data_IF_728602016073
#
_entry.id   IF_728602016073
#
_cell.length_a   1.000
_cell.length_b   1.000
_cell.length_c   1.000
_cell.angle_alpha   90.00
_cell.angle_beta   90.00
_cell.angle_gamma   90.00
#
_symmetry.space_group_name_H-M   'P 1'
#
loop_
_entity.id
_entity.type
_entity.pdbx_description
1 polymer ?
#
# COMPACT_ATOMS: atom_id res chain seq x y z
N UNK A 1 15.73 -12.04 -47.60
CA UNK A 1 15.97 -10.26 -46.83
C UNK A 1 14.37 -10.96 -45.61
N UNK A 2 14.19 -11.34 -44.57
CA UNK A 2 13.26 -11.25 -43.89
C UNK A 2 12.00 -10.28 -44.22
N UNK A 3 12.30 -9.28 -44.56
CA UNK A 3 11.52 -8.28 -44.24
C UNK A 3 10.44 -8.11 -46.00
N UNK A 4 10.64 -9.17 -46.46
CA UNK A 4 10.49 -8.99 -48.14
C UNK A 4 8.84 -10.17 -48.29
N UNK A 5 8.56 -10.59 -47.23
CA UNK A 5 7.89 -11.66 -47.11
C UNK A 5 6.15 -10.85 -47.51
N UNK A 6 5.56 -11.83 -48.24
CA UNK A 6 3.76 -11.40 -48.17
C UNK A 6 3.35 -11.39 -46.41
N UNK A 7 3.81 -12.22 -45.98
CA UNK A 7 3.16 -12.67 -44.48
C UNK A 7 3.51 -11.76 -43.81
N UNK A 8 4.67 -10.65 -43.69
CA UNK A 8 5.42 -10.07 -42.82
C UNK A 8 4.43 -8.83 -42.94
N UNK A 9 3.37 -8.00 -43.96
CA UNK A 9 2.87 -7.11 -45.05
C UNK A 9 1.33 -7.53 -44.26
N UNK A 10 1.50 -8.94 -44.17
CA UNK A 10 -0.36 -9.23 -43.65
C UNK A 10 -0.46 -8.87 -41.86
N UNK A 11 0.62 -9.47 -41.13
CA UNK A 11 0.75 -9.41 -39.73
C UNK A 11 1.75 -7.56 -39.10
N UNK A 12 1.74 -6.80 -39.88
CA UNK A 12 2.69 -5.99 -40.05
C UNK A 12 1.58 -4.71 -40.04
N UNK A 13 0.50 -4.35 -40.60
CA UNK A 13 -0.57 -3.65 -40.73
C UNK A 13 -1.44 -3.73 -39.53
N UNK A 14 -1.86 -4.79 -38.61
CA UNK A 14 -3.00 -5.00 -37.70
C UNK A 14 -2.29 -4.50 -36.50
N UNK A 15 -0.50 -5.03 -36.53
CA UNK A 15 0.06 -4.72 -35.65
C UNK A 15 0.26 -2.69 -35.13
N UNK A 16 0.34 -2.18 -36.29
CA UNK A 16 0.42 -0.47 -36.57
C UNK A 16 -0.51 -0.16 -35.76
N UNK A 17 -1.58 -0.69 -36.33
CA UNK A 17 -2.96 -0.41 -35.96
C UNK A 17 -3.76 -0.42 -34.34
N UNK A 18 -3.60 -1.34 -33.94
CA UNK A 18 -3.33 -1.72 -32.58
C UNK A 18 -2.77 -0.56 -31.99
N UNK A 19 -1.12 -0.48 -31.95
CA UNK A 19 -0.18 -0.08 -31.21
C UNK A 19 -0.80 1.85 -31.30
N UNK A 20 -1.44 1.97 -32.38
CA UNK A 20 -1.44 3.75 -32.65
C UNK A 20 -2.82 4.14 -31.92
N UNK A 21 -3.87 2.96 -31.94
CA UNK A 21 -5.14 3.04 -31.18
C UNK A 21 -5.06 2.96 -29.47
N UNK A 22 -3.77 1.85 -29.47
CA UNK A 22 -3.71 1.72 -27.91
C UNK A 22 -2.75 3.57 -27.25
N UNK A 23 -1.83 3.80 -28.22
CA UNK A 23 -1.11 5.30 -27.88
C UNK A 23 -2.49 5.87 -27.57
N UNK A 24 -3.32 6.04 -29.00
CA UNK A 24 -4.60 7.09 -28.44
C UNK A 24 -5.27 6.80 -27.50
N UNK A 25 -6.05 5.84 -26.78
CA UNK A 25 -6.42 5.56 -25.97
C UNK A 25 -6.12 5.54 -24.74
N UNK A 26 -4.90 5.54 -24.47
CA UNK A 26 -3.85 5.70 -22.87
C UNK A 26 -3.75 7.22 -22.80
N UNK A 27 -3.77 7.82 -24.22
CA UNK A 27 -3.60 9.43 -23.92
C UNK A 27 -4.69 10.15 -24.01
N UNK A 28 -5.47 9.64 -23.97
CA UNK A 28 -6.80 10.04 -24.08
C UNK A 28 -7.45 9.64 -22.17
N UNK A 29 -6.87 8.53 -21.77
CA UNK A 29 -7.15 8.20 -20.61
C UNK A 29 -6.65 9.53 -19.78
N UNK A 30 -5.31 9.12 -20.04
CA UNK A 30 -4.40 10.07 -19.33
C UNK A 30 -4.85 11.50 -19.24
N UNK A 31 -4.82 12.23 -20.32
CA UNK A 31 -5.54 13.29 -19.97
C UNK A 31 -7.06 13.51 -19.26
N UNK A 32 -8.00 12.81 -19.52
CA UNK A 32 -9.14 12.73 -18.76
C UNK A 32 -8.75 12.66 -17.18
N UNK A 33 -8.13 11.87 -16.45
CA UNK A 33 -7.75 11.43 -15.83
C UNK A 33 -6.73 12.39 -14.85
N UNK A 34 -6.33 12.99 -15.42
CA UNK A 34 -5.09 14.08 -15.08
C UNK A 34 -5.98 15.35 -14.76
N UNK A 35 -7.03 15.58 -16.10
CA UNK A 35 -7.97 16.73 -16.04
C UNK A 35 -8.84 16.52 -14.16
N UNK A 36 -9.22 15.29 -14.52
CA UNK A 36 -10.28 15.45 -13.20
C UNK A 36 -9.17 15.57 -11.85
N UNK A 37 -8.27 14.92 -11.70
CA UNK A 37 -7.54 14.71 -10.55
C UNK A 37 -7.18 16.55 -10.26
N UNK A 38 -6.41 17.62 -11.45
CA UNK A 38 -6.37 19.03 -11.56
C UNK A 38 -7.50 19.22 -11.02
N UNK A 39 -8.89 19.61 -11.18
CA UNK A 39 -10.18 20.28 -11.09
C UNK A 39 -10.31 19.86 -9.47
N UNK A 40 -10.17 18.51 -9.19
CA UNK A 40 -10.47 18.05 -7.79
C UNK A 40 -9.40 18.78 -6.66
N UNK A 41 -8.18 18.57 -7.30
CA UNK A 41 -6.72 19.36 -6.31
C UNK A 41 -7.29 20.61 -6.37
N UNK A 42 -7.79 21.75 -7.13
CA UNK A 42 -8.16 23.00 -7.12
C UNK A 42 -9.46 23.20 -6.13
N UNK A 43 -9.92 22.06 -6.15
CA UNK A 43 -11.40 22.68 -5.37
C UNK A 43 -10.56 21.61 -3.96
N UNK A 44 -10.00 20.90 -3.57
CA UNK A 44 -10.65 20.59 -2.43
C UNK A 44 -8.88 20.03 -2.04
N UNK A 45 -8.30 20.52 -2.88
CA UNK A 45 -6.26 20.16 -2.61
C UNK A 45 -6.30 18.95 -2.59
N UNK A 46 -5.35 18.77 -1.82
CA UNK A 46 -4.78 17.17 -1.74
C UNK A 46 -5.90 15.74 -1.25
N UNK A 47 -6.58 16.86 -0.09
CA UNK A 47 -7.36 15.72 0.26
C UNK A 47 -8.29 14.90 -0.60
N UNK A 48 -8.70 15.90 -1.86
CA UNK A 48 -9.18 14.94 -3.24
C UNK A 48 -8.28 14.12 -3.40
N UNK A 49 -7.19 14.57 -4.11
CA UNK A 49 -6.08 13.63 -4.36
C UNK A 49 -5.86 12.27 -3.72
N UNK A 50 -5.90 12.25 -2.37
CA UNK A 50 -5.78 11.02 -1.26
C UNK A 50 -6.80 10.53 -1.59
N UNK A 51 -8.05 10.39 -1.48
CA UNK A 51 -9.63 9.90 -1.09
C UNK A 51 -9.90 9.35 -2.95
N UNK A 52 -9.66 10.23 -3.76
CA UNK A 52 -10.55 9.85 -4.68
C UNK A 52 -9.59 9.81 -6.15
N UNK A 53 -7.98 9.49 -5.98
CA UNK A 53 -7.90 9.37 -7.45
C UNK A 53 -7.53 8.45 -8.04
N UNK A 54 -7.89 7.15 -7.11
CA UNK A 54 -7.69 6.10 -7.51
C UNK A 54 -8.64 5.27 -8.07
N UNK A 55 -9.93 5.94 -7.58
CA UNK A 55 -11.22 5.36 -8.23
C UNK A 55 -11.02 5.66 -10.10
N UNK A 56 -10.98 6.84 -11.00
CA UNK A 56 -11.12 7.29 -12.16
C UNK A 56 -9.53 7.05 -12.63
N UNK A 57 -8.62 6.59 -12.27
CA UNK A 57 -7.44 6.32 -12.55
C UNK A 57 -8.04 4.35 -12.60
N UNK A 58 -8.22 3.70 -11.68
CA UNK A 58 -8.35 2.62 -12.20
C UNK A 58 -9.57 1.76 -13.34
N UNK A 59 -10.73 3.17 -12.96
CA UNK A 59 -11.43 3.01 -13.97
C UNK A 59 -10.96 3.35 -15.69
N UNK A 60 -10.16 3.83 -15.64
CA UNK A 60 -9.81 4.64 -17.09
C UNK A 60 -8.73 3.28 -17.67
N UNK A 61 -7.92 2.71 -16.61
CA UNK A 61 -7.21 1.58 -16.81
C UNK A 61 -7.81 0.41 -17.31
N UNK A 62 -8.78 0.03 -16.74
CA UNK A 62 -10.34 -1.23 -16.96
C UNK A 62 -10.88 -0.65 -18.17
N UNK A 63 -11.33 0.85 -18.94
CA UNK A 63 -11.59 0.67 -20.06
C UNK A 63 -11.27 0.81 -20.73
N UNK A 64 -9.85 1.01 -20.60
CA UNK A 64 -8.67 1.39 -21.98
C UNK A 64 -8.41 -0.33 -22.45
N UNK A 65 -8.03 -0.88 -21.26
CA UNK A 65 -7.68 -2.46 -22.04
C UNK A 65 -8.81 -3.08 -22.56
N UNK A 66 -10.61 -3.14 -21.98
CA UNK A 66 -11.22 -3.22 -22.84
C UNK A 66 -11.61 -3.16 -23.90
N UNK A 67 -10.91 -1.61 -24.35
CA UNK A 67 -11.51 -1.27 -25.81
C UNK A 67 -10.27 -1.68 -26.58
N UNK A 68 -8.85 -1.77 -25.98
CA UNK A 68 -7.83 -2.54 -27.01
C UNK A 68 -8.19 -3.81 -27.49
N UNK A 69 -8.93 -4.30 -25.84
CA UNK A 69 -9.52 -5.99 -26.42
C UNK A 69 -10.25 -6.32 -27.64
N UNK A 70 -11.34 -5.17 -27.57
CA UNK A 70 -11.94 -5.08 -28.58
C UNK A 70 -11.39 -5.55 -29.89
N UNK A 71 -10.56 -4.00 -30.31
CA UNK A 71 -9.98 -3.72 -31.31
C UNK A 71 -9.11 -4.60 -31.70
N UNK A 72 -8.33 -5.21 -30.65
CA UNK A 72 -7.42 -6.34 -31.05
C UNK A 72 -8.34 -7.65 -32.26
N UNK A 73 -9.00 -8.23 -31.26
CA UNK A 73 -10.46 -9.23 -31.43
C UNK A 73 -10.89 -8.78 -32.95
N UNK A 74 -11.37 -7.48 -33.20
CA UNK A 74 -11.82 -6.68 -34.29
C UNK A 74 -10.59 -7.29 -35.81
N UNK A 75 -9.32 -7.06 -34.91
CA UNK A 75 -8.45 -7.23 -36.24
C UNK A 75 -7.92 -8.67 -36.36
N UNK A 76 -8.01 -9.15 -35.78
CA UNK A 76 -8.02 -10.48 -35.48
C UNK A 76 -9.36 -11.23 -36.62
N UNK A 77 -10.58 -11.02 -36.35
CA UNK A 77 -11.52 -11.52 -37.07
C UNK A 77 -11.40 -11.14 -38.51
N UNK A 78 -11.14 -10.03 -38.80
CA UNK A 78 -10.27 -9.21 -39.96
C UNK A 78 -9.28 -9.48 -40.77
N UNK A 79 -8.72 -10.23 -39.88
CA UNK A 79 -7.04 -11.13 -40.96
C UNK A 79 -7.74 -12.72 -40.78
N UNK A 80 -8.86 -13.42 -39.76
CA UNK A 80 -9.37 -14.71 -40.40
C UNK A 80 -10.36 -14.92 -41.68
N UNK A 81 -11.21 -13.62 -41.46
CA UNK A 81 -12.60 -13.59 -42.45
C UNK A 81 -12.60 -12.23 -42.96
N UNK A 82 -12.11 -12.02 -44.07
CA UNK A 82 -11.93 -11.28 -45.41
C UNK A 82 -13.02 -10.40 -45.78
N UNK A 83 -14.41 -11.16 -45.70
CA UNK A 83 -15.14 -10.72 -46.01
C UNK A 83 -16.54 -10.00 -45.02
N UNK A 84 -15.80 -10.17 -43.96
CA UNK A 84 -16.65 -9.61 -42.79
C UNK A 84 -16.14 -7.95 -42.75
N UNK A 85 -16.46 -7.31 -43.63
CA UNK A 85 -16.71 -6.16 -43.66
C UNK A 85 -17.17 -5.43 -43.12
N UNK A 86 -17.35 -5.04 -42.00
CA UNK A 86 -18.09 -3.89 -40.92
C UNK A 86 -17.42 -3.04 -41.61
N UNK A 87 -18.61 -2.12 -43.14
CA UNK A 87 -18.49 -0.85 -43.37
C UNK A 87 -18.51 0.19 -42.61
N UNK A 88 -17.50 0.62 -41.95
CA UNK A 88 -17.37 1.65 -40.95
C UNK A 88 -16.02 2.52 -41.30
N UNK A 89 -15.94 3.17 -42.42
CA UNK A 89 -15.01 3.80 -43.00
C UNK A 89 -14.58 3.77 -44.22
N UNK A 90 -14.81 3.82 -45.12
CA UNK A 90 -13.93 3.75 -47.41
C UNK A 90 -13.12 5.15 -46.51
N UNK A 91 -12.14 5.35 -46.14
CA UNK A 91 -11.19 6.43 -46.17
C UNK A 91 -10.26 5.84 -46.84
N UNK A 92 -10.21 5.73 -48.15
CA UNK A 92 -9.10 5.69 -48.79
C UNK A 92 -7.70 6.21 -48.50
N UNK A 93 -6.29 5.21 -48.16
CA UNK A 93 -5.28 5.42 -48.06
C UNK A 93 -4.25 4.78 -48.62
N UNK A 94 -4.41 4.92 -49.73
CA UNK A 94 -2.40 4.20 -50.33
C UNK A 94 -1.27 5.60 -50.16
N UNK A 95 -1.09 6.05 -48.90
CA UNK A 95 -0.36 7.09 -48.96
C UNK A 95 1.22 5.97 -48.93
N UNK A 96 1.86 5.81 -49.76
CA UNK A 96 3.15 5.96 -50.63
C UNK A 96 4.26 6.49 -49.55
N UNK A 97 4.69 5.68 -48.29
CA UNK A 97 5.31 6.12 -47.39
C UNK A 97 6.36 4.87 -47.58
N UNK A 98 7.59 5.34 -47.15
CA UNK A 98 8.73 4.31 -47.57
C UNK A 98 8.76 3.19 -46.42
N UNK A 99 8.72 2.46 -46.76
CA UNK A 99 8.51 0.53 -45.60
C UNK A 99 9.27 1.00 -44.42
N UNK A 100 10.62 2.06 -44.47
CA UNK A 100 11.70 1.99 -43.61
C UNK A 100 11.39 2.99 -42.35
N UNK A 101 10.28 4.06 -43.22
CA UNK A 101 10.13 5.51 -42.19
C UNK A 101 8.88 4.94 -41.68
N UNK A 102 7.97 3.61 -41.76
CA UNK A 102 6.45 3.02 -41.30
C UNK A 102 6.87 2.65 -40.11
N UNK A 103 8.23 1.39 -39.59
CA UNK A 103 8.91 0.47 -38.45
C UNK A 103 9.62 1.30 -38.12
N UNK A 104 10.24 2.41 -38.18
CA UNK A 104 10.89 3.68 -37.18
C UNK A 104 9.88 4.14 -36.78
N UNK A 105 8.48 4.83 -37.12
CA UNK A 105 7.21 5.10 -36.60
C UNK A 105 6.53 4.24 -35.45
N UNK A 106 6.16 3.41 -35.82
CA UNK A 106 5.65 2.37 -34.84
C UNK A 106 6.64 2.04 -33.45
N UNK A 107 8.00 1.90 -33.63
CA UNK A 107 8.61 1.99 -32.72
C UNK A 107 8.84 2.62 -31.91
N UNK A 108 8.59 4.24 -32.17
CA UNK A 108 8.76 5.51 -31.78
C UNK A 108 7.32 5.47 -31.32
N UNK A 109 6.20 4.93 -31.44
CA UNK A 109 4.75 5.12 -30.90
C UNK A 109 4.81 4.14 -29.72
N UNK A 110 5.84 2.81 -29.99
CA UNK A 110 5.68 1.86 -28.91
C UNK A 110 6.74 2.21 -27.69
N UNK A 111 7.55 2.82 -28.04
CA UNK A 111 8.58 3.63 -26.79
C UNK A 111 7.69 4.51 -26.29
N UNK A 112 7.61 5.13 -26.72
CA UNK A 112 6.53 6.38 -26.37
C UNK A 112 5.08 5.94 -25.23
N UNK A 113 4.76 4.91 -25.78
CA UNK A 113 3.87 3.98 -24.87
C UNK A 113 4.10 3.77 -23.47
N UNK A 114 5.75 3.35 -23.30
CA UNK A 114 6.45 2.82 -22.64
C UNK A 114 6.95 4.00 -21.84
N UNK A 115 7.38 5.33 -21.93
CA UNK A 115 7.78 6.30 -21.31
C UNK A 115 6.71 6.86 -20.58
N UNK A 116 5.48 7.12 -21.58
CA UNK A 116 4.24 7.56 -20.95
C UNK A 116 3.62 7.11 -19.92
N UNK A 117 3.46 5.90 -20.03
CA UNK A 117 2.98 4.67 -18.52
C UNK A 117 4.21 5.02 -17.72
N UNK A 118 5.23 4.92 -17.66
CA UNK A 118 6.16 4.72 -16.97
C UNK A 118 6.82 6.24 -16.26
N UNK A 119 7.08 7.49 -16.80
CA UNK A 119 6.76 8.63 -16.14
C UNK A 119 5.41 9.14 -15.48
N UNK A 120 4.18 8.54 -16.04
CA UNK A 120 3.09 8.93 -14.84
C UNK A 120 3.38 8.38 -13.81
N UNK A 121 3.51 6.85 -13.85
CA UNK A 121 3.67 6.08 -12.56
C UNK A 121 4.72 6.64 -11.58
N UNK A 122 5.59 6.94 -12.12
CA UNK A 122 6.97 7.76 -11.46
C UNK A 122 6.70 8.82 -10.72
N UNK A 123 5.98 9.97 -11.54
CA UNK A 123 5.09 10.86 -10.82
C UNK A 123 4.35 10.75 -9.59
N UNK A 124 3.29 9.47 -10.15
CA UNK A 124 2.12 9.21 -8.78
C UNK A 124 3.12 8.88 -7.93
N UNK A 125 4.01 8.14 -7.84
CA UNK A 125 4.85 7.48 -6.67
C UNK A 125 5.74 8.05 -6.11
N UNK A 126 5.77 9.62 -6.80
CA UNK A 126 7.63 10.16 -6.35
C UNK A 126 6.46 11.80 -5.53
N UNK A 127 5.17 11.78 -6.05
CA UNK A 127 4.78 12.78 -5.44
C UNK A 127 4.37 12.62 -3.97
N UNK A 128 5.54 13.00 -3.06
CA UNK A 128 5.03 13.60 -1.25
C UNK A 128 3.52 14.48 -1.41
N UNK A 129 2.80 13.50 -1.09
CA UNK A 129 1.78 14.11 0.09
C UNK A 129 2.26 15.02 0.95
N UNK A 130 1.96 16.17 0.72
CA UNK A 130 2.01 17.05 2.38
C UNK A 130 1.88 16.68 3.48
N UNK A 131 2.54 16.46 4.75
CA UNK A 131 2.05 16.51 5.74
C UNK A 131 1.05 17.26 6.42
N UNK A 132 0.33 16.12 6.93
CA UNK A 132 -0.49 16.63 7.86
C UNK A 132 -0.43 16.93 9.27
N UNK A 133 0.03 18.24 9.28
CA UNK A 133 0.38 18.06 10.76
C UNK A 133 -0.55 18.27 12.02
N UNK A 134 -0.51 17.47 12.69
CA UNK A 134 -1.64 17.82 13.41
C UNK A 134 -1.35 18.44 14.35
N UNK A 135 -2.67 19.39 14.38
CA UNK A 135 -2.32 20.65 15.12
C UNK A 135 -3.90 20.17 16.19
N UNK A 136 -3.12 20.38 17.71
CA UNK A 136 -4.62 20.27 18.42
C UNK A 136 -5.24 22.00 18.35
N UNK A 137 -6.11 21.68 18.77
CA UNK A 137 -7.22 23.09 18.57
C UNK A 137 -7.26 23.71 19.87
N UNK A 138 -6.99 22.54 20.76
CA UNK A 138 -6.38 23.13 22.47
C UNK A 138 -5.02 23.12 22.09
N UNK A 139 -4.18 24.02 22.51
CA UNK A 139 -2.40 23.60 22.49
C UNK A 139 -2.39 22.97 24.17
N UNK A 140 -1.08 21.64 23.55
CA UNK A 140 -0.89 20.94 24.65
C UNK A 140 -0.20 22.07 25.94
N UNK A 141 0.06 21.80 26.77
CA UNK A 141 0.66 21.79 27.65
C UNK A 141 1.80 21.65 28.00
N UNK A 142 2.91 21.76 28.52
CA UNK A 142 4.77 21.73 28.30
C UNK A 142 4.57 20.32 28.23
N UNK A 143 3.82 19.92 29.36
CA UNK A 143 4.16 17.85 29.53
C UNK A 143 3.31 17.47 29.05
N UNK A 144 2.87 17.44 27.90
CA UNK A 144 1.62 17.08 27.00
C UNK A 144 2.33 16.57 25.97
N UNK A 145 1.73 15.61 25.15
CA UNK A 145 2.62 15.17 23.75
C UNK A 145 1.72 14.45 23.03
N UNK A 146 1.75 14.60 21.46
CA UNK A 146 0.72 13.56 20.70
C UNK A 146 1.93 12.04 20.79
N UNK A 147 1.43 10.92 20.82
CA UNK A 147 2.29 9.67 21.13
C UNK A 147 1.44 8.42 20.60
N UNK A 148 1.76 7.79 19.42
CA UNK A 148 1.15 6.46 18.44
C UNK A 148 1.92 5.32 20.12
N UNK A 149 0.90 4.41 20.17
CA UNK A 149 1.23 3.08 20.72
C UNK A 149 1.51 1.64 20.18
N UNK A 150 1.32 1.81 18.56
CA UNK A 150 1.08 0.39 17.79
C UNK A 150 2.13 1.04 16.66
N UNK A 151 3.01 0.47 16.29
CA UNK A 151 3.79 0.68 15.68
C UNK A 151 4.83 -0.35 14.62
N UNK A 152 4.33 -0.69 13.07
CA UNK A 152 5.06 -1.00 12.43
C UNK A 152 5.93 -0.72 11.16
N UNK A 153 6.76 -1.51 11.06
CA UNK A 153 8.26 -1.19 9.82
C UNK A 153 8.23 -2.20 8.83
N UNK A 154 9.71 -1.86 8.05
CA UNK A 154 9.77 -3.15 7.09
C UNK A 154 10.48 -4.22 7.94
N UNK A 155 10.72 -3.81 9.55
CA UNK A 155 11.02 -4.99 10.00
C UNK A 155 10.00 -6.26 10.70
N UNK A 156 8.57 -6.35 10.54
CA UNK A 156 7.37 -7.24 9.72
C UNK A 156 6.91 -7.32 8.75
N UNK A 157 6.25 -5.99 8.83
CA UNK A 157 4.72 -6.25 8.00
C UNK A 157 4.45 -4.77 7.52
N UNK A 158 5.09 -3.76 7.53
CA UNK A 158 5.11 -2.26 7.62
C UNK A 158 5.69 -2.07 6.68
N UNK A 159 5.13 -1.09 5.47
CA UNK A 159 5.88 -1.00 4.18
C UNK A 159 6.89 0.67 4.45
N UNK A 160 7.00 0.99 5.45
CA UNK A 160 8.24 2.08 4.95
C UNK A 160 9.16 1.63 6.47
N UNK A 161 10.03 2.16 6.65
CA UNK A 161 11.33 1.98 6.89
C UNK A 161 11.58 2.75 8.26
N UNK A 162 11.70 2.56 9.47
CA UNK A 162 12.11 3.08 10.70
C UNK A 162 12.57 4.78 10.06
N UNK A 163 13.53 5.02 9.59
CA UNK A 163 14.04 6.16 9.60
C UNK A 163 12.67 7.24 8.55
N UNK A 164 12.20 6.29 8.32
CA UNK A 164 10.87 7.18 7.33
C UNK A 164 9.58 7.51 8.12
N UNK A 165 9.57 6.06 8.70
CA UNK A 165 8.31 6.28 9.85
C UNK A 165 8.30 7.48 11.12
N UNK A 166 9.51 7.69 11.47
CA UNK A 166 9.99 8.45 12.36
C UNK A 166 9.85 9.65 11.82
N UNK A 167 10.63 10.16 10.62
CA UNK A 167 10.56 11.48 9.98
C UNK A 167 9.72 12.19 9.50
N UNK A 168 8.44 10.17 9.61
CA UNK A 168 7.02 11.28 8.65
C UNK A 168 6.06 11.93 10.56
N UNK A 169 6.32 10.79 11.34
CA UNK A 169 6.09 11.60 12.66
C UNK A 169 6.19 12.89 12.99
N UNK A 170 7.40 13.39 13.07
CA UNK A 170 7.77 14.61 13.41
C UNK A 170 7.14 15.50 12.42
N UNK A 171 7.34 15.26 11.12
CA UNK A 171 6.82 16.18 10.23
C UNK A 171 5.04 16.26 10.62
N UNK A 172 4.61 15.23 11.07
CA UNK A 172 2.93 15.33 11.71
C UNK A 172 3.05 15.96 12.88
N UNK A 173 3.66 16.03 13.72
CA UNK A 173 3.96 17.18 15.01
C UNK A 173 3.32 15.56 16.24
N UNK A 174 4.00 14.52 15.90
CA UNK A 174 3.81 13.30 16.73
C UNK A 174 5.35 13.67 17.28
N UNK A 175 5.17 13.33 18.99
CA UNK A 175 6.42 13.57 19.76
C UNK A 175 6.85 12.23 19.74
N UNK A 176 6.03 10.86 19.40
CA UNK A 176 7.07 9.77 19.92
C UNK A 176 6.43 8.59 19.85
N UNK A 177 6.52 7.17 19.57
CA UNK A 177 5.73 6.38 19.15
C UNK A 177 6.63 4.86 19.97
N UNK A 178 5.71 3.67 19.99
CA UNK A 178 6.47 2.98 20.91
C UNK A 178 6.17 1.62 19.32
N UNK A 179 7.57 1.25 18.87
CA UNK A 179 7.62 0.64 17.74
C UNK A 179 7.73 -0.94 18.19
N UNK A 180 6.41 -2.01 17.80
CA UNK A 180 6.02 -2.58 17.83
C UNK A 180 6.03 -3.76 16.69
N UNK A 181 7.39 -4.02 16.30
CA UNK A 181 7.00 -5.09 14.69
C UNK A 181 6.62 -6.28 15.47
N UNK A 182 6.29 -6.93 14.49
CA UNK A 182 5.32 -9.01 14.68
C UNK A 182 6.79 -9.53 15.35
N UNK A 183 6.71 -10.10 16.50
CA UNK A 183 7.30 -11.01 17.32
C UNK A 183 8.71 -10.69 17.42
N UNK A 184 9.66 -9.59 17.05
CA UNK A 184 10.59 -9.25 17.00
C UNK A 184 10.86 -7.44 17.51
N UNK A 185 12.14 -7.09 18.33
CA UNK A 185 12.78 -5.58 18.77
C UNK A 185 13.43 -5.22 17.67
N UNK A 186 13.76 -5.53 16.46
CA UNK A 186 14.81 -4.82 15.70
C UNK A 186 14.38 -3.28 15.14
N UNK A 187 13.21 -3.18 14.79
CA UNK A 187 12.69 -2.08 14.39
C UNK A 187 12.66 -1.39 15.72
N UNK A 188 12.35 -1.78 16.75
CA UNK A 188 12.65 -0.44 18.13
C UNK A 188 14.00 -0.57 18.42
N UNK A 189 14.72 -1.39 18.05
CA UNK A 189 16.55 -0.81 18.06
C UNK A 189 16.47 0.24 17.45
N UNK A 190 16.42 -0.51 16.11
CA UNK A 190 16.95 0.48 15.15
C UNK A 190 16.27 1.86 15.11
N UNK A 191 14.82 2.06 15.94
CA UNK A 191 14.29 3.42 15.93
C UNK A 191 15.14 4.22 16.89
N UNK A 192 15.45 3.91 18.01
CA UNK A 192 15.78 4.18 18.98
C UNK A 192 17.73 4.68 18.53
N UNK A 193 18.27 4.37 17.60
CA UNK A 193 19.76 3.81 16.72
C UNK A 193 19.34 5.51 16.82
N UNK A 194 18.41 5.10 15.35
CA UNK A 194 18.48 6.07 14.44
C UNK A 194 17.98 7.96 15.08
N UNK A 195 17.52 7.70 16.01
CA UNK A 195 17.03 8.80 17.32
C UNK A 195 18.39 9.34 17.67
N UNK A 196 19.05 8.42 18.19
CA UNK A 196 20.19 8.45 18.91
C UNK A 196 21.06 9.52 18.45
N UNK A 197 21.33 8.53 16.85
CA UNK A 197 22.35 9.03 15.91
C UNK A 197 22.48 10.05 15.44
N UNK A 198 21.40 10.86 15.43
CA UNK A 198 20.74 12.09 14.78
C UNK A 198 20.43 13.27 15.81
N UNK A 199 20.37 12.88 16.93
CA UNK A 199 19.59 14.05 17.98
C UNK A 199 18.59 14.51 18.06
N UNK A 200 17.62 13.37 17.66
CA UNK A 200 16.36 13.88 16.98
C UNK A 200 15.48 13.68 18.41
N UNK A 201 14.73 14.84 18.79
CA UNK A 201 13.30 15.01 19.57
C UNK A 201 12.10 14.12 19.06
N UNK A 202 12.51 12.93 19.67
CA UNK A 202 11.73 11.99 19.17
C UNK A 202 12.12 10.84 20.38
N UNK A 203 10.88 10.25 20.96
CA UNK A 203 10.42 9.72 21.84
C UNK A 203 10.75 8.42 21.68
N UNK A 204 11.30 7.21 21.76
CA UNK A 204 11.43 6.00 21.08
C UNK A 204 10.73 4.88 22.44
N UNK A 205 9.60 4.65 22.24
CA UNK A 205 9.35 3.39 23.26
C UNK A 205 9.77 2.00 22.58
N UNK A 206 10.45 1.06 23.20
CA UNK A 206 10.60 -0.41 22.65
C UNK A 206 9.55 -1.65 22.98
N UNK A 207 8.88 -2.16 22.19
CA UNK A 207 7.92 -2.60 22.37
C UNK A 207 8.06 -4.02 20.98
N UNK A 208 7.02 -5.03 21.76
CA UNK A 208 6.65 -6.18 20.24
C UNK A 208 5.00 -6.34 20.69
N UNK A 209 4.58 -6.00 19.20
CA UNK A 209 3.77 -6.91 18.82
C UNK A 209 3.67 -8.64 18.69
N UNK A 210 3.35 -9.30 19.94
CA UNK A 210 3.22 -10.48 20.21
C UNK A 210 2.01 -11.13 19.40
N UNK A 211 2.64 -11.60 18.33
CA UNK A 211 1.26 -12.06 17.45
C UNK A 211 0.66 -13.50 17.23
N UNK A 212 -0.42 -13.58 17.70
CA UNK A 212 -0.80 -15.01 18.24
C UNK A 212 -2.09 -15.59 16.93
N UNK A 213 -1.63 -15.75 15.86
CA UNK A 213 -2.77 -16.21 14.69
C UNK A 213 -3.55 -17.20 14.37
N UNK A 214 -3.03 -18.10 15.46
CA UNK A 214 -4.17 -19.35 15.37
C UNK A 214 -5.39 -19.11 16.46
N UNK A 215 -4.94 -18.23 17.41
CA UNK A 215 -6.27 -17.76 18.24
C UNK A 215 -6.73 -16.51 18.02
N UNK A 216 -5.91 -15.91 17.00
CA UNK A 216 -6.61 -14.28 16.59
C UNK A 216 -6.61 -12.97 17.71
N UNK A 217 -5.30 -13.55 18.84
CA UNK A 217 -5.23 -12.63 19.75
C UNK A 217 -3.94 -11.94 19.68
N UNK A 218 -3.36 -10.86 19.23
CA UNK A 218 -2.37 -9.98 19.04
C UNK A 218 -2.02 -8.84 20.31
N UNK A 219 -0.97 -9.10 21.07
CA UNK A 219 -0.60 -7.93 22.31
C UNK A 219 0.39 -7.54 22.36
N UNK A 220 0.82 -6.13 22.55
CA UNK A 220 1.61 -5.20 22.81
C UNK A 220 2.22 -5.03 23.73
N UNK A 221 3.46 -5.88 24.37
CA UNK A 221 4.58 -5.49 25.53
C UNK A 221 5.51 -4.81 25.35
N UNK A 222 5.74 -3.61 26.17
CA UNK A 222 6.68 -2.57 27.15
C UNK A 222 7.49 -2.94 27.90
N UNK A 223 8.47 -2.18 27.71
CA UNK A 223 9.21 -2.17 29.22
C UNK A 223 10.60 -2.97 29.90
N UNK A 224 10.52 -4.48 28.72
CA UNK A 224 11.49 -5.24 28.23
C UNK A 224 12.02 -5.46 27.20
N UNK A 225 13.37 -5.95 27.31
CA UNK A 225 13.79 -6.20 25.64
C UNK A 225 14.31 -7.54 25.36
N UNK A 226 13.40 -8.18 25.70
CA UNK A 226 13.35 -9.79 25.46
C UNK A 226 11.90 -10.08 24.57
N UNK A 227 12.73 -11.18 23.31
CA UNK A 227 11.98 -11.14 22.17
C UNK A 227 10.64 -12.83 22.82
N UNK A 228 9.79 -12.43 23.07
CA UNK A 228 8.24 -13.07 23.33
C UNK A 228 7.98 -13.50 21.88
N UNK A 229 7.68 -15.22 21.67
CA UNK A 229 6.72 -14.90 20.53
C UNK A 229 5.87 -16.58 20.82
N UNK A 230 4.53 -16.21 20.15
CA UNK A 230 3.23 -17.38 20.39
C UNK A 230 3.68 -18.29 19.89
N UNK A 231 3.23 -19.78 20.79
CA UNK A 231 3.86 -21.11 20.25
C UNK A 231 4.20 -21.57 18.86
N UNK A 232 2.94 -21.17 18.29
CA UNK A 232 2.81 -21.20 16.28
C UNK A 232 4.40 -20.65 15.99
N UNK A 233 5.27 -19.51 16.48
CA UNK A 233 6.27 -18.85 15.92
C UNK A 233 7.55 -19.58 16.59
N UNK A 234 7.09 -20.74 17.48
CA UNK A 234 8.46 -21.47 17.84
C UNK A 234 9.38 -22.03 16.55
N UNK A 235 10.66 -21.82 16.91
CA UNK A 235 11.72 -21.59 16.63
C UNK A 235 12.67 -22.52 16.99
N UNK A 236 13.75 -23.80 17.12
CA UNK A 236 14.73 -24.69 17.89
C UNK A 236 15.64 -23.63 17.99
N UNK A 237 16.16 -23.13 19.28
CA UNK A 237 17.27 -22.00 19.29
C UNK A 237 17.09 -20.45 19.13
N UNK A 238 15.46 -19.99 19.11
CA UNK A 238 14.88 -18.65 18.76
C UNK A 238 14.46 -18.19 19.92
N UNK A 239 13.89 -17.12 19.64
CA UNK A 239 13.21 -16.43 20.97
C UNK A 239 12.24 -17.75 22.37
N UNK A 240 11.94 -17.51 23.01
CA UNK A 240 11.12 -18.22 24.21
C UNK A 240 9.88 -17.81 23.77
N UNK A 241 9.02 -19.08 23.30
CA UNK A 241 7.70 -19.25 23.02
C UNK A 241 6.78 -19.41 24.60
N UNK A 242 5.38 -18.83 23.99
CA UNK A 242 4.57 -19.05 25.43
C UNK A 242 3.31 -18.57 24.82
N UNK A 243 2.31 -19.68 25.18
CA UNK A 243 0.73 -19.02 25.20
C UNK A 243 0.12 -17.60 25.75
N UNK A 244 -0.62 -16.86 25.57
CA UNK A 244 -0.90 -15.61 25.95
C UNK A 244 -1.39 -15.70 27.33
N UNK A 245 -1.57 -16.71 28.22
CA UNK A 245 -2.16 -16.50 29.70
C UNK A 245 -0.46 -16.20 30.41
N UNK A 246 0.71 -17.36 30.19
CA UNK A 246 1.99 -17.09 30.16
C UNK A 246 2.71 -15.62 29.63
N UNK A 247 2.66 -15.63 28.47
CA UNK A 247 2.92 -14.46 28.12
C UNK A 247 2.73 -12.95 28.87
N UNK A 248 1.39 -13.00 29.67
CA UNK A 248 1.10 -11.89 30.16
C UNK A 248 1.63 -12.36 31.94
N UNK A 249 1.22 -13.33 32.33
CA UNK A 249 2.21 -13.61 33.45
C UNK A 249 4.01 -13.29 33.66
N UNK A 250 4.87 -13.90 32.66
CA UNK A 250 5.81 -12.98 32.07
C UNK A 250 6.44 -11.91 32.06
N UNK A 251 5.59 -11.26 31.52
CA UNK A 251 5.74 -9.86 31.01
C UNK A 251 5.53 -9.17 32.76
N UNK A 252 4.46 -9.04 33.35
CA UNK A 252 4.51 -8.74 34.52
C UNK A 252 4.90 -9.20 35.55
N UNK A 253 5.99 -10.48 35.51
CA UNK A 253 6.49 -10.39 36.51
C UNK A 253 7.99 -10.31 36.40
N UNK A 254 8.34 -9.91 35.01
CA UNK A 254 9.65 -9.06 34.74
C UNK A 254 10.04 -7.28 35.00
N UNK A 255 8.28 -6.99 35.47
CA UNK A 255 8.17 -5.30 35.74
C UNK A 255 7.53 -4.95 34.02
N UNK A 256 7.38 -5.66 33.24
CA UNK A 256 7.15 -5.14 32.10
C UNK A 256 5.43 -4.55 32.15
N UNK A 257 5.09 -4.11 31.22
CA UNK A 257 4.03 -3.68 30.71
C UNK A 257 2.97 -4.64 28.96
N UNK A 258 1.96 -4.97 29.47
CA UNK A 258 1.33 -5.56 28.45
C UNK A 258 -0.29 -5.09 27.79
N UNK A 259 -0.57 -4.52 26.28
CA UNK A 259 -1.80 -4.63 26.21
C UNK A 259 -2.55 -5.24 25.32
N UNK A 260 -3.80 -5.45 25.14
CA UNK A 260 -4.41 -6.39 23.70
C UNK A 260 -4.46 -5.26 23.21
N UNK A 261 -4.21 -5.78 21.47
CA UNK A 261 -4.21 -5.15 20.63
C UNK A 261 -6.06 -4.92 19.91
N UNK A 262 -5.99 -4.39 18.97
CA UNK A 262 -7.33 -4.23 18.40
C UNK A 262 -8.43 -5.00 19.01
N UNK A 263 -8.78 -4.98 20.34
CA UNK A 263 -9.65 -5.64 20.71
C UNK A 263 -11.07 -6.03 20.32
N UNK A 264 -11.73 -6.59 19.73
CA UNK A 264 -12.64 -6.81 19.33
C UNK A 264 -14.54 -6.95 20.55
N UNK A 265 -15.01 -6.68 20.52
CA UNK A 265 -16.02 -6.82 21.91
C UNK A 265 -17.19 -7.34 21.39
N UNK A 266 -17.03 -8.78 21.11
CA UNK A 266 -17.99 -9.65 20.43
C UNK A 266 -18.45 -10.97 21.33
N UNK A 267 -19.65 -11.30 21.39
CA UNK A 267 -20.22 -12.44 22.19
C UNK A 267 -19.16 -13.38 21.88
N UNK A 268 -18.95 -13.64 22.57
CA UNK A 268 -17.80 -15.03 23.17
C UNK A 268 -18.53 -16.52 22.97
N UNK A 269 -18.67 -17.22 21.80
CA UNK A 269 -19.13 -18.94 22.27
C UNK A 269 -19.40 -19.31 23.55
N UNK A 270 -18.31 -18.97 24.24
CA UNK A 270 -18.05 -19.55 25.70
C UNK A 270 -19.00 -19.10 26.93
N UNK A 271 -19.26 -17.57 26.57
CA UNK A 271 -20.13 -16.44 27.74
C UNK A 271 -18.84 -15.53 27.82
N UNK A 272 -20.26 -14.21 28.22
CA UNK A 272 -19.19 -13.18 27.57
C UNK A 272 -18.70 -12.05 26.90
N UNK A 273 -17.91 -11.33 26.13
CA UNK A 273 -17.61 -10.61 25.62
C UNK A 273 -16.08 -10.81 25.13
N UNK A 274 -15.70 -11.11 23.92
CA UNK A 274 -13.99 -10.84 23.63
C UNK A 274 -14.03 -12.51 23.17
N UNK A 275 -13.42 -12.50 21.77
CA UNK A 275 -13.10 -13.37 21.06
C UNK A 275 -11.06 -13.09 21.06
N UNK A 276 -10.39 -14.51 20.49
CA UNK A 276 -10.97 -15.89 21.79
C UNK A 276 -11.01 -15.77 23.13
N UNK A 277 -10.20 -15.02 23.97
CA UNK A 277 -10.53 -14.73 25.28
C UNK A 277 -11.22 -13.66 25.99
N UNK A 278 -12.28 -13.93 26.93
CA UNK A 278 -12.82 -12.85 27.57
C UNK A 278 -12.43 -11.49 28.56
N UNK A 279 -13.05 -10.65 28.35
CA UNK A 279 -12.51 -9.52 28.76
C UNK A 279 -11.92 -9.47 30.43
N UNK A 280 -13.07 -10.59 31.04
CA UNK A 280 -12.74 -11.29 32.79
C UNK A 280 -11.52 -11.93 32.72
N UNK A 281 -11.22 -12.60 31.99
CA UNK A 281 -10.36 -13.94 31.51
C UNK A 281 -8.74 -13.11 31.27
N UNK A 282 -9.11 -12.07 30.87
CA UNK A 282 -7.66 -11.27 30.31
C UNK A 282 -7.34 -10.17 31.48
N UNK A 283 -8.36 -9.90 31.45
CA UNK A 283 -8.26 -9.16 33.59
C UNK A 283 -7.70 -10.03 34.26
N UNK A 284 -8.10 -11.25 34.95
CA UNK A 284 -7.68 -11.74 35.54
C UNK A 284 -6.03 -12.68 35.18
N UNK A 285 -6.11 -12.47 33.82
CA UNK A 285 -4.48 -12.58 33.73
C UNK A 285 -3.80 -11.95 34.01
N UNK A 286 -4.07 -10.36 34.00
CA UNK A 286 -3.22 -9.71 34.74
C UNK A 286 -2.67 -8.33 33.29
N UNK A 287 -3.70 -8.31 31.90
CA UNK A 287 -3.25 -6.96 31.57
C UNK A 287 -3.30 -5.71 32.02
N UNK A 288 -2.41 -4.95 31.04
CA UNK A 288 -2.47 -3.23 31.74
C UNK A 288 -3.49 -2.79 31.06
N UNK A 289 -4.14 -2.81 29.96
CA UNK A 289 -4.90 -2.15 29.14
C UNK A 289 -5.20 -3.05 27.70
N UNK A 290 -6.08 -1.94 27.25
CA UNK A 290 -6.92 -2.73 25.56
C UNK A 290 -7.02 -1.59 24.59
N UNK A 291 -6.42 -1.40 23.43
CA UNK A 291 -6.23 -0.98 22.29
C UNK A 291 -7.92 -0.08 22.16
N UNK A 292 -8.42 0.89 22.11
CA UNK A 292 -10.15 1.30 22.11
C UNK A 292 -10.13 1.73 20.71
N UNK A 293 -9.16 2.37 20.25
CA UNK A 293 -9.03 2.68 18.97
C UNK A 293 -7.51 2.60 17.98
N UNK A 294 -8.10 1.54 16.93
CA UNK A 294 -7.11 1.07 16.41
C UNK A 294 -7.78 1.57 14.44
N UNK A 295 -6.57 1.60 13.67
CA UNK A 295 -6.93 2.31 12.46
C UNK A 295 -7.81 1.28 11.47
N UNK A 296 -7.24 -0.48 12.51
CA UNK A 296 -8.26 -1.63 11.54
C UNK A 296 -9.06 -1.68 11.94
N UNK A 297 -9.98 -1.22 13.23
CA UNK A 297 -10.91 -1.32 14.21
C UNK A 297 -12.22 -0.36 13.71
N UNK A 298 -11.78 0.23 12.95
CA UNK A 298 -12.85 1.45 12.69
C UNK A 298 -13.77 0.97 11.20
N UNK A 299 -14.66 -0.15 11.35
CA UNK A 299 -16.12 0.09 10.68
C UNK A 299 -16.87 1.15 11.18
N UNK A 300 -16.80 1.74 11.29
CA UNK A 300 -17.64 3.12 10.81
C UNK A 300 -18.83 3.06 10.01
#
# INVERSE_FOLDING_TARGET
>A
GLFRSKKFKVISYPLAEIIKFSFKILSVAILIVGTYILIGYMVQGYFFVNRYFMMPLQLAVRISIILIIIKTVYMCIKLFHHKLSLNLSKKSFYRKNSKLQGIKREIVLFVGIGVLLLSTNIILISTPFPPHKITPIVPLDDDEFLFDFHVHTTYSDGWITVEERIKWYIKQGISGAAFSDHDNLRGAKSAQKYVEDHGLDFVVFMAVEWTDNVNYVHMNYYGIAEEIVPLQSYTPGGPTAMNASDTISYIKGNGGYITVNHYNYVPNPNGGYGIPYSLDQLRDWGVDGFEIVCGGSYEG
#
